data_IF_399365898803
#
_entry.id   IF_399365898803
#
_cell.length_a   1.000
_cell.length_b   1.000
_cell.length_c   1.000
_cell.angle_alpha   90.00
_cell.angle_beta   90.00
_cell.angle_gamma   90.00
#
_symmetry.space_group_name_H-M   'P 1'
#
loop_
_entity.id
_entity.type
_entity.pdbx_description
1 polymer ?
#
# COMPACT_ATOMS: atom_id res chain seq x y z
N UNK A 1 -8.67 -16.03 -29.23
CA UNK A 1 -9.08 -14.68 -28.61
C UNK A 1 -8.41 -14.50 -27.70
N UNK A 2 -7.78 -12.98 -27.38
CA UNK A 2 -6.88 -12.42 -26.57
C UNK A 2 -7.57 -11.70 -25.57
N UNK A 3 -7.31 -12.28 -24.22
CA UNK A 3 -8.28 -11.22 -23.53
C UNK A 3 -6.84 -10.41 -22.67
N UNK A 4 -6.79 -9.58 -21.82
CA UNK A 4 -5.79 -8.98 -21.50
C UNK A 4 -6.34 -7.83 -20.82
N UNK A 5 -5.93 -7.51 -19.69
CA UNK A 5 -6.09 -6.30 -18.46
C UNK A 5 -4.44 -5.88 -18.18
N UNK A 6 -4.75 -3.92 -18.66
CA UNK A 6 -3.36 -2.94 -18.59
C UNK A 6 -3.69 -2.46 -17.17
N UNK A 7 -2.72 -2.01 -16.81
CA UNK A 7 -2.63 -1.54 -15.45
C UNK A 7 -1.39 -0.08 -16.05
N UNK A 8 -1.56 0.60 -15.94
CA UNK A 8 -0.81 2.16 -16.17
C UNK A 8 -1.07 3.45 -15.43
N UNK A 9 -0.52 4.31 -15.63
CA UNK A 9 -0.92 5.66 -15.08
C UNK A 9 -1.46 6.52 -16.05
N UNK A 10 -2.67 7.40 -15.67
CA UNK A 10 -3.20 8.20 -16.65
C UNK A 10 -2.71 9.38 -17.55
N UNK A 11 -1.10 9.53 -17.13
CA UNK A 11 -0.12 10.59 -18.10
C UNK A 11 0.09 9.49 -19.27
N UNK A 12 0.71 7.83 -18.84
CA UNK A 12 0.85 7.25 -19.87
C UNK A 12 -0.02 6.49 -20.75
N UNK A 13 -1.03 6.41 -20.22
CA UNK A 13 -2.42 6.09 -20.95
C UNK A 13 -2.85 7.00 -22.13
N UNK A 14 -2.90 8.71 -21.30
CA UNK A 14 -2.72 9.57 -22.38
C UNK A 14 -1.44 9.76 -23.34
N UNK A 15 -0.42 9.45 -23.34
CA UNK A 15 0.82 9.62 -24.24
C UNK A 15 0.20 8.49 -24.80
N UNK A 16 0.82 7.16 -24.56
CA UNK A 16 0.80 6.15 -25.43
C UNK A 16 -0.75 5.05 -26.18
N UNK A 17 -1.28 5.20 -25.53
CA UNK A 17 -2.82 4.20 -25.98
C UNK A 17 -3.34 4.97 -26.58
N UNK A 18 -4.05 6.60 -26.17
CA UNK A 18 -5.10 7.46 -26.42
C UNK A 18 -4.84 7.86 -27.35
N UNK A 19 -3.51 7.88 -27.94
CA UNK A 19 -3.09 8.88 -29.57
C UNK A 19 -3.17 7.58 -30.83
N UNK A 20 -3.31 6.23 -30.02
CA UNK A 20 -3.75 5.17 -30.82
C UNK A 20 -5.17 5.13 -30.96
N UNK A 21 -5.62 5.14 -32.43
CA UNK A 21 -6.82 4.99 -32.56
C UNK A 21 -7.65 3.28 -32.50
N UNK A 22 -6.35 2.30 -32.86
CA UNK A 22 -6.82 1.04 -32.67
C UNK A 22 -7.26 0.54 -31.02
N UNK A 23 -5.72 0.79 -30.35
CA UNK A 23 -6.00 0.74 -28.99
C UNK A 23 -7.30 1.35 -28.18
N UNK A 24 -7.21 2.47 -28.69
CA UNK A 24 -8.42 2.91 -27.74
C UNK A 24 -9.92 2.78 -27.62
N UNK A 25 -10.29 2.29 -28.98
CA UNK A 25 -11.15 1.40 -29.54
C UNK A 25 -11.36 0.01 -28.70
N UNK A 26 -10.52 -0.52 -27.99
CA UNK A 26 -10.16 -2.08 -28.00
C UNK A 26 -9.95 -1.96 -26.23
N UNK A 27 -9.89 -0.80 -26.14
CA UNK A 27 -9.35 -0.93 -24.29
C UNK A 27 -10.70 0.10 -23.90
N UNK A 28 -11.25 -1.00 -22.70
CA UNK A 28 -11.79 0.53 -21.80
C UNK A 28 -11.05 1.15 -20.54
N UNK A 29 -11.65 2.29 -20.71
CA UNK A 29 -10.88 2.71 -19.45
C UNK A 29 -11.38 2.34 -18.17
N UNK A 30 -11.32 1.92 -17.19
CA UNK A 30 -11.23 1.83 -15.55
C UNK A 30 -10.50 2.57 -14.90
N UNK A 31 -10.96 3.48 -14.35
CA UNK A 31 -10.11 5.02 -13.26
C UNK A 31 -10.44 3.81 -12.00
N UNK A 32 -9.25 3.71 -11.60
CA UNK A 32 -8.53 3.33 -10.28
C UNK A 32 -7.76 4.72 -9.45
N UNK A 33 -8.79 5.43 -8.31
CA UNK A 33 -8.56 6.42 -7.60
C UNK A 33 -7.40 6.08 -6.47
N UNK A 34 -6.93 6.72 -5.98
CA UNK A 34 -6.16 6.69 -4.50
C UNK A 34 -7.00 6.05 -3.57
N UNK A 35 -7.26 5.35 -2.36
CA UNK A 35 -8.35 5.11 -1.71
C UNK A 35 -8.44 6.24 -0.46
N UNK A 36 -9.16 6.23 0.01
CA UNK A 36 -9.71 7.51 1.35
C UNK A 36 -8.52 6.48 2.46
N UNK A 37 -8.33 7.64 3.72
CA UNK A 37 -7.64 6.89 4.79
C UNK A 37 -8.45 5.92 5.37
N UNK A 38 -9.79 6.35 5.32
CA UNK A 38 -10.73 4.93 6.16
C UNK A 38 -10.81 3.99 4.78
N UNK A 39 -10.84 4.17 3.93
CA UNK A 39 -10.66 2.63 2.66
C UNK A 39 -9.28 2.12 3.27
N UNK A 40 -8.38 2.87 3.55
CA UNK A 40 -6.85 2.19 3.39
C UNK A 40 -6.84 1.44 4.61
N UNK A 41 -7.67 1.70 5.68
CA UNK A 41 -7.50 1.40 7.25
C UNK A 41 -8.14 -0.20 7.17
N UNK A 42 -9.17 0.07 6.20
CA UNK A 42 -9.91 -1.28 6.08
C UNK A 42 -9.34 -2.47 5.18
N UNK A 43 -8.69 -1.83 4.29
CA UNK A 43 -7.66 -2.60 3.37
C UNK A 43 -6.41 -3.07 4.30
N UNK A 44 -5.83 -2.43 5.20
CA UNK A 44 -5.07 -2.81 6.29
C UNK A 44 -5.40 -3.65 7.43
N UNK A 45 -7.00 -3.85 7.45
CA UNK A 45 -7.37 -4.31 8.36
C UNK A 45 -6.93 -6.25 7.56
N UNK A 46 -7.70 -5.79 6.33
CA UNK A 46 -7.61 -7.47 5.56
C UNK A 46 -6.32 -8.07 5.12
N UNK A 47 -5.00 -6.67 5.99
CA UNK A 47 -4.22 -7.44 5.48
C UNK A 47 -3.27 -8.11 6.66
N UNK A 48 -3.64 -7.31 7.53
CA UNK A 48 -3.31 -7.67 9.33
C UNK A 48 -2.74 -8.68 9.85
N UNK A 49 -3.70 -10.17 9.28
CA UNK A 49 -3.31 -11.19 9.91
C UNK A 49 -1.88 -11.96 8.79
N UNK A 50 -1.99 -11.39 7.70
CA UNK A 50 -0.51 -11.67 6.71
C UNK A 50 0.78 -10.92 7.27
N UNK A 51 0.76 -10.08 7.73
CA UNK A 51 1.82 -9.59 8.09
C UNK A 51 2.58 -9.91 9.34
N UNK A 52 1.13 -10.19 10.46
CA UNK A 52 1.40 -10.29 11.77
C UNK A 52 2.10 -11.68 11.05
N UNK A 53 1.88 -12.87 11.04
CA UNK A 53 2.33 -13.90 10.91
C UNK A 53 3.69 -13.90 9.75
N UNK A 54 3.81 -12.92 9.05
CA UNK A 54 5.41 -12.64 8.34
C UNK A 54 6.42 -12.37 9.57
N UNK A 55 5.95 -11.51 9.77
CA UNK A 55 7.04 -10.99 10.85
C UNK A 55 7.13 -11.69 12.40
N UNK A 56 5.76 -12.45 12.84
CA UNK A 56 5.61 -13.17 13.87
C UNK A 56 5.79 -11.99 15.38
N UNK A 57 4.74 -10.84 15.12
CA UNK A 57 4.61 -10.02 15.70
C UNK A 57 2.97 -9.56 15.71
N UNK A 58 2.46 -9.03 16.59
CA UNK A 58 0.74 -8.62 16.89
C UNK A 58 0.89 -6.94 16.14
N UNK A 59 0.14 -6.80 15.16
CA UNK A 59 -0.50 -5.42 14.98
C UNK A 59 -1.53 -4.71 15.87
N UNK A 60 -1.43 -3.64 16.43
CA UNK A 60 -2.30 -3.31 16.84
C UNK A 60 -3.52 -2.59 16.27
N UNK A 61 -5.02 -2.26 16.04
CA UNK A 61 -5.48 -1.77 15.77
C UNK A 61 -5.16 -0.10 15.58
N UNK A 62 -5.17 0.68 16.76
CA UNK A 62 -4.27 2.11 16.57
C UNK A 62 -3.43 2.01 16.13
N UNK A 63 -2.33 1.07 15.47
CA UNK A 63 -1.29 1.00 14.37
C UNK A 63 -1.80 1.03 13.31
N UNK A 64 -2.75 0.26 13.22
CA UNK A 64 -3.22 0.68 11.58
C UNK A 64 -3.56 2.03 11.51
N UNK A 65 -4.78 2.36 12.14
CA UNK A 65 -5.04 3.72 12.20
C UNK A 65 -3.94 4.72 12.09
N UNK A 66 -3.06 4.78 13.11
CA UNK A 66 -1.75 5.46 12.76
C UNK A 66 -1.16 5.80 11.16
N UNK A 67 -0.72 4.48 11.19
CA UNK A 67 -0.12 4.04 9.82
C UNK A 67 -1.13 4.71 8.66
N UNK A 68 -2.37 4.66 8.84
CA UNK A 68 -3.37 5.32 7.72
C UNK A 68 -2.86 6.62 7.78
N UNK A 69 -2.97 7.46 8.78
CA UNK A 69 -3.25 8.91 9.06
C UNK A 69 -2.40 9.62 8.82
N UNK A 70 -0.66 9.08 9.38
CA UNK A 70 0.29 9.80 9.60
C UNK A 70 1.30 9.57 8.57
N UNK A 71 1.01 8.34 7.45
CA UNK A 71 1.38 8.66 6.06
C UNK A 71 0.56 9.20 4.90
N UNK A 72 -1.08 9.56 5.91
CA UNK A 72 -1.38 10.37 4.43
C UNK A 72 -0.63 11.73 4.73
N UNK A 73 -0.90 11.85 5.82
CA UNK A 73 -0.13 13.13 6.30
C UNK A 73 0.94 13.84 5.89
N UNK A 74 2.16 12.82 6.29
CA UNK A 74 3.59 13.11 6.46
C UNK A 74 4.53 12.64 4.81
N UNK A 75 3.95 12.05 4.26
CA UNK A 75 4.40 11.47 3.01
C UNK A 75 3.33 11.88 1.68
N UNK A 76 3.81 12.77 0.94
CA UNK A 76 3.43 13.55 0.35
C UNK A 76 3.71 13.07 -1.39
N UNK A 77 4.72 12.45 -1.41
CA UNK A 77 5.08 12.25 -2.72
C UNK A 77 4.99 10.83 -3.09
N UNK A 78 4.10 9.67 -2.08
CA UNK A 78 3.91 8.73 -2.33
C UNK A 78 2.14 8.57 -1.63
N UNK A 79 1.32 7.51 -2.53
CA UNK A 79 -0.40 7.57 -2.61
C UNK A 79 -0.43 5.82 -1.75
N UNK A 80 -1.50 6.14 -1.07
CA UNK A 80 -2.26 5.05 -0.09
C UNK A 80 -2.41 4.25 -1.47
N UNK A 81 -2.54 2.62 -1.04
CA UNK A 81 -2.16 2.36 0.77
C UNK A 81 -1.20 2.18 1.11
N UNK A 82 -0.16 1.62 -0.12
CA UNK A 82 0.69 1.35 -0.63
C UNK A 82 2.01 2.15 0.77
N UNK A 83 1.72 3.58 0.58
CA UNK A 83 3.01 4.25 1.79
C UNK A 83 2.45 3.54 3.26
N UNK A 84 1.14 3.37 3.44
CA UNK A 84 0.76 2.81 4.78
C UNK A 84 1.05 1.75 5.14
N UNK A 85 0.89 0.37 3.93
CA UNK A 85 1.21 -0.84 4.07
C UNK A 85 2.87 -1.13 4.40
N UNK A 86 3.41 -0.07 3.48
CA UNK A 86 5.04 0.11 3.91
C UNK A 86 5.70 0.26 5.39
N UNK A 87 4.42 1.43 6.13
CA UNK A 87 5.18 1.93 7.64
C UNK A 87 4.73 0.56 8.60
N UNK A 88 3.60 -0.53 8.29
CA UNK A 88 3.39 -1.46 8.66
C UNK A 88 4.54 -2.69 8.84
N UNK A 89 4.98 -2.78 7.43
CA UNK A 89 5.95 -3.56 7.37
C UNK A 89 7.13 -3.70 7.97
N UNK A 90 7.90 -2.13 7.94
CA UNK A 90 8.77 -1.36 8.26
C UNK A 90 8.56 -1.55 10.18
N UNK A 91 7.59 -1.14 10.52
CA UNK A 91 7.49 -1.53 12.06
C UNK A 91 7.61 -2.86 12.68
N UNK A 92 6.38 -3.58 11.97
CA UNK A 92 7.30 -5.10 12.04
C UNK A 92 7.96 -5.34 11.83
N UNK A 93 9.35 -5.46 10.88
CA UNK A 93 10.08 -5.78 10.83
C UNK A 93 11.34 -5.39 12.36
N UNK A 94 10.84 -4.13 12.67
CA UNK A 94 11.64 -3.05 13.14
C UNK A 94 11.60 -3.77 14.77
N UNK A 95 10.12 -4.11 15.18
CA UNK A 95 9.96 -5.02 16.51
C UNK A 95 10.04 -6.72 16.37
N UNK A 96 10.15 -6.66 15.42
CA UNK A 96 10.81 -8.68 14.82
C UNK A 96 12.19 -8.44 15.52
N UNK A 97 12.90 -7.45 15.02
CA UNK A 97 14.68 -7.34 15.55
C UNK A 97 14.99 -6.74 16.83
N UNK A 98 13.84 -6.21 17.64
CA UNK A 98 14.33 -6.07 18.87
C UNK A 98 13.88 -7.05 19.96
N UNK A 99 12.85 -8.26 19.43
CA UNK A 99 12.50 -9.29 19.82
C UNK A 99 13.57 -10.67 20.05
N UNK A 100 14.86 -10.33 18.69
CA UNK A 100 15.72 -11.25 18.53
C UNK A 100 16.78 -10.61 18.67
N UNK A 101 16.96 -9.20 19.50
CA UNK A 101 18.36 -8.67 20.13
C UNK A 101 17.96 -8.84 21.66
N UNK A 102 19.51 -9.23 22.46
CA UNK A 102 19.70 -8.95 23.63
C UNK A 102 19.16 -7.49 24.44
N UNK A 103 18.60 -8.12 25.70
CA UNK A 103 18.02 -6.49 25.82
C UNK A 103 19.59 -5.59 25.98
N UNK A 104 19.03 -4.47 25.86
CA UNK A 104 20.11 -3.27 25.55
C UNK A 104 20.11 -2.88 27.10
N UNK A 105 21.55 -2.64 27.77
CA UNK A 105 22.00 -2.70 29.17
C UNK A 105 21.13 -0.96 29.42
N UNK A 106 20.32 -0.89 30.46
CA UNK A 106 19.73 0.12 31.07
C UNK A 106 21.02 0.62 31.80
N UNK A 107 21.29 1.60 31.04
CA UNK A 107 22.02 3.06 32.22
C UNK A 107 21.54 3.52 33.68
#
# INVERSE_FOLDING_TARGET
ELHCVGATTLDEYRQYIEKDAALERRFQKVYVAEPTVEDTIAILRGLKERYELHHHVQITDPAIVAAATLSHRYISDRMLPDKAIDLIDEAGASLRMQMDSKPEALD
#
